data_IF_586806979201
#
_entry.id   IF_586806979201
#
_cell.length_a   1.000
_cell.length_b   1.000
_cell.length_c   1.000
_cell.angle_alpha   90.00
_cell.angle_beta   90.00
_cell.angle_gamma   90.00
#
_symmetry.space_group_name_H-M   'P 1'
#
loop_
_entity.id
_entity.type
_entity.pdbx_description
1 polymer ?
#
# COMPACT_ATOMS: atom_id res chain seq x y z
N UNK A 1 -15.92 -13.93 -2.75
CA UNK A 1 -16.10 -13.07 -3.40
C UNK A 1 -15.83 -12.50 -4.68
N UNK A 2 -17.03 -12.06 -5.58
CA UNK A 2 -16.47 -11.70 -7.10
C UNK A 2 -15.78 -10.33 -6.90
N UNK A 3 -14.87 -10.26 -7.66
CA UNK A 3 -13.68 -9.06 -7.55
C UNK A 3 -14.49 -8.35 -9.29
N UNK A 4 -15.37 -8.95 -9.81
CA UNK A 4 -15.40 -7.96 -11.29
C UNK A 4 -16.13 -6.89 -11.21
N UNK A 5 -16.52 -6.38 -10.28
CA UNK A 5 -17.37 -5.12 -9.82
C UNK A 5 -16.43 -4.33 -9.19
N UNK A 6 -15.25 -4.74 -8.47
CA UNK A 6 -14.29 -3.89 -7.55
C UNK A 6 -13.71 -2.82 -8.27
N UNK A 7 -13.38 -1.84 -7.61
CA UNK A 7 -12.51 -0.64 -8.02
C UNK A 7 -11.26 -0.74 -6.98
N UNK A 8 -9.89 -1.39 -7.72
CA UNK A 8 -8.55 -1.64 -6.99
C UNK A 8 -8.02 -0.31 -6.37
N UNK A 9 -7.59 0.01 -5.55
CA UNK A 9 -7.15 1.10 -5.20
C UNK A 9 -6.14 0.98 -4.79
N UNK A 10 -4.72 1.51 -5.11
CA UNK A 10 -3.24 1.45 -4.46
C UNK A 10 -3.07 2.69 -4.69
N UNK A 11 -1.92 2.81 -3.13
CA UNK A 11 -1.00 4.26 -3.19
C UNK A 11 -0.02 4.31 -4.36
N UNK A 12 0.47 3.59 -5.16
CA UNK A 12 2.12 3.89 -6.23
C UNK A 12 1.76 3.07 -7.06
N UNK A 13 2.35 3.29 -8.26
CA UNK A 13 2.67 2.55 -9.20
C UNK A 13 3.42 1.68 -8.99
N UNK A 14 3.29 0.49 -8.81
CA UNK A 14 3.88 -0.80 -8.70
C UNK A 14 3.07 -1.88 -7.88
N UNK A 15 2.47 -1.56 -6.54
CA UNK A 15 1.19 -1.95 -5.75
C UNK A 15 0.16 -2.83 -6.19
N UNK A 16 -0.10 -2.28 -7.54
CA UNK A 16 -1.39 -3.08 -8.05
C UNK A 16 -0.53 -4.26 -8.74
N UNK A 17 0.28 -4.68 -8.57
CA UNK A 17 0.52 -6.15 -8.95
C UNK A 17 1.56 -6.79 -7.86
N UNK A 18 2.15 -5.76 -6.33
CA UNK A 18 2.77 -6.57 -5.53
C UNK A 18 2.23 -6.98 -4.49
N UNK A 19 0.94 -6.58 -4.38
CA UNK A 19 -0.10 -6.42 -3.46
C UNK A 19 -1.38 -7.59 -3.65
N UNK A 20 -1.99 -7.24 -5.16
CA UNK A 20 -3.42 -7.53 -5.71
C UNK A 20 -3.18 -8.39 -6.93
N UNK A 21 -2.21 -8.71 -7.04
CA UNK A 21 -1.90 -9.70 -8.29
C UNK A 21 -2.30 -10.49 -8.86
N UNK A 22 -3.42 -11.33 -7.87
CA UNK A 22 -4.84 -12.55 -8.01
C UNK A 22 -5.97 -12.31 -8.75
N UNK A 23 -6.11 -10.47 -8.14
CA UNK A 23 -7.49 -10.03 -8.88
C UNK A 23 -7.49 -8.66 -9.79
N UNK A 24 -5.98 -8.48 -10.05
CA UNK A 24 -5.68 -7.08 -10.82
C UNK A 24 -6.26 -7.43 -12.19
N UNK A 25 -6.59 -8.45 -12.60
CA UNK A 25 -7.13 -9.13 -14.13
C UNK A 25 -8.55 -9.07 -14.26
N UNK A 26 -9.29 -9.64 -12.82
CA UNK A 26 -10.45 -9.45 -12.29
C UNK A 26 -11.35 -7.72 -11.95
N UNK A 27 -10.05 -7.59 -11.32
CA UNK A 27 -11.32 -5.69 -11.55
C UNK A 27 -11.52 -5.48 -12.66
N UNK A 28 -12.69 -4.22 -12.09
CA UNK A 28 -13.26 -3.58 -12.94
C UNK A 28 -12.64 -2.28 -13.73
N UNK A 29 -11.81 -1.56 -12.54
CA UNK A 29 -11.18 -0.67 -12.37
C UNK A 29 -9.97 -0.74 -11.88
N UNK A 30 -8.95 -0.03 -11.88
CA UNK A 30 -7.54 0.27 -10.51
C UNK A 30 -7.58 1.93 -11.08
N UNK A 31 -7.53 2.95 -9.55
CA UNK A 31 -6.83 3.83 -9.66
C UNK A 31 -5.62 3.29 -8.66
N UNK A 32 -4.39 3.99 -9.57
CA UNK A 32 -3.23 4.62 -8.53
C UNK A 32 -2.96 5.26 -7.99
N UNK A 33 -2.95 6.03 -6.68
CA UNK A 33 -3.25 7.27 -6.29
C UNK A 33 -2.12 8.20 -6.37
N UNK A 34 -0.99 8.50 -6.14
CA UNK A 34 0.38 8.86 -6.11
C UNK A 34 1.13 8.60 -7.63
N UNK A 35 2.10 9.49 -8.18
CA UNK A 35 2.94 9.96 -9.03
C UNK A 35 3.74 10.07 -8.73
N UNK A 36 4.50 11.34 -8.89
CA UNK A 36 5.62 11.92 -8.81
C UNK A 36 6.15 11.42 -7.27
N UNK A 37 7.40 11.86 -6.84
CA UNK A 37 7.74 12.03 -5.68
C UNK A 37 7.51 13.73 -4.61
N UNK A 38 7.68 14.00 -4.10
CA UNK A 38 7.46 15.09 -3.13
C UNK A 38 8.40 16.17 -3.59
N UNK A 39 9.80 15.49 -4.12
CA UNK A 39 10.98 16.69 -4.50
C UNK A 39 10.66 16.34 -6.19
N UNK A 40 9.83 15.32 -6.87
CA UNK A 40 9.91 15.15 -7.97
C UNK A 40 11.44 14.66 -8.61
N UNK A 41 12.64 14.13 -7.46
CA UNK A 41 14.32 14.16 -8.00
C UNK A 41 14.04 12.51 -7.74
N UNK A 42 13.02 11.82 -7.43
CA UNK A 42 13.57 10.39 -6.91
C UNK A 42 14.15 9.35 -8.59
N UNK A 43 14.66 8.50 -8.37
CA UNK A 43 15.44 7.76 -9.42
C UNK A 43 14.29 7.37 -10.41
N UNK A 44 13.12 7.34 -9.64
CA UNK A 44 12.19 6.76 -10.28
C UNK A 44 10.70 7.35 -11.19
N UNK A 45 11.26 9.26 -10.59
CA UNK A 45 9.72 9.89 -10.99
C UNK A 45 9.79 9.73 -12.42
N UNK A 46 10.87 9.47 -13.36
CA UNK A 46 11.05 9.87 -14.83
C UNK A 46 10.22 8.55 -15.24
N UNK A 47 11.10 7.73 -15.01
CA UNK A 47 10.45 6.38 -15.13
C UNK A 47 8.60 5.79 -14.95
N UNK A 48 8.44 6.17 -13.94
CA UNK A 48 6.98 6.10 -13.43
C UNK A 48 6.05 7.34 -14.66
N UNK A 49 6.55 8.53 -14.81
CA UNK A 49 5.98 9.42 -16.31
C UNK A 49 6.06 8.93 -17.27
N UNK A 50 6.84 8.26 -17.50
CA UNK A 50 6.90 7.62 -18.91
C UNK A 50 5.65 6.50 -18.77
N UNK A 51 6.17 5.87 -18.20
CA UNK A 51 5.52 4.24 -17.82
C UNK A 51 3.92 4.60 -18.08
N UNK A 52 3.39 5.54 -17.19
CA UNK A 52 2.00 5.77 -16.66
C UNK A 52 1.54 6.49 -17.94
N UNK A 53 2.45 7.20 -19.40
CA UNK A 53 1.16 7.36 -20.27
C UNK A 53 1.24 5.91 -20.96
N UNK A 54 1.91 4.71 -21.29
CA UNK A 54 1.93 4.07 -21.84
C UNK A 54 1.71 2.61 -21.44
N UNK A 55 0.46 2.88 -20.05
CA UNK A 55 1.02 1.80 -19.31
C UNK A 55 -0.29 0.88 -20.22
N UNK A 56 0.31 -0.24 -19.74
CA UNK A 56 -0.97 -1.34 -21.22
C UNK A 56 -2.30 -1.89 -20.10
N UNK A 57 -2.26 -1.97 -19.51
CA UNK A 57 -3.39 -1.94 -18.72
C UNK A 57 -4.48 -1.07 -19.08
N UNK A 58 -5.50 -0.72 -19.87
CA UNK A 58 -5.98 0.21 -19.86
C UNK A 58 -7.38 0.59 -18.74
N UNK A 59 -7.70 -0.19 -18.14
CA UNK A 59 -8.58 -0.32 -16.80
C UNK A 59 -7.46 0.45 -15.66
N UNK A 60 -6.43 0.75 -15.98
CA UNK A 60 -5.32 1.56 -14.96
C UNK A 60 -5.67 2.67 -14.66
N UNK A 61 -6.06 3.22 -13.98
CA UNK A 61 -6.16 5.10 -14.12
C UNK A 61 -5.10 5.58 -12.96
N UNK A 62 -4.32 6.30 -13.29
CA UNK A 62 -2.67 7.16 -12.44
C UNK A 62 -3.25 8.57 -12.47
N UNK A 63 -4.42 8.43 -11.27
CA UNK A 63 -4.25 9.82 -10.36
C UNK A 63 -3.58 11.00 -10.79
N UNK A 64 -2.20 10.38 -10.50
CA UNK A 64 -0.89 11.59 -10.31
C UNK A 64 -1.21 12.40 -9.17
N UNK A 65 -1.76 11.78 -8.23
CA UNK A 65 -0.96 12.59 -6.71
C UNK A 65 -0.04 13.04 -6.44
N UNK A 66 0.62 14.10 -5.90
CA UNK A 66 2.08 14.31 -5.64
C UNK A 66 2.56 13.37 -3.97
N UNK A 67 3.36 12.64 -3.86
CA UNK A 67 3.46 12.03 -2.58
C UNK A 67 3.86 12.37 -1.56
N UNK A 68 4.21 12.14 -0.42
CA UNK A 68 4.46 13.06 0.65
C UNK A 68 6.12 13.05 0.78
N UNK A 69 6.61 11.61 0.22
CA UNK A 69 7.78 11.19 0.63
C UNK A 69 7.91 10.40 2.30
N UNK A 70 6.23 10.55 2.54
CA UNK A 70 6.31 9.48 4.32
C UNK A 70 7.18 8.16 4.29
N UNK A 71 7.69 7.34 3.87
CA UNK A 71 8.65 6.35 3.54
C UNK A 71 8.86 6.25 5.21
N UNK A 72 8.98 5.45 5.89
CA UNK A 72 10.21 5.24 7.50
C UNK A 72 10.07 6.31 8.26
N UNK A 73 9.34 7.34 8.04
CA UNK A 73 8.97 8.29 9.23
C UNK A 73 8.38 8.43 10.60
N UNK A 74 6.99 7.64 9.97
CA UNK A 74 6.30 7.10 11.59
C UNK A 74 7.05 6.15 12.48
N UNK A 75 6.94 5.91 13.58
CA UNK A 75 7.24 5.43 14.63
C UNK A 75 6.68 3.76 14.99
N UNK A 76 7.03 3.10 14.27
CA UNK A 76 6.45 1.48 14.05
C UNK A 76 6.49 0.33 15.48
N UNK A 77 7.88 1.31 16.31
CA UNK A 77 7.48 0.88 17.73
C UNK A 77 6.50 1.14 18.40
N UNK A 78 5.83 2.26 18.32
CA UNK A 78 4.37 2.25 18.45
C UNK A 78 3.72 3.56 17.55
N UNK A 79 3.39 2.52 16.94
CA UNK A 79 2.00 3.41 15.89
C UNK A 79 1.32 3.83 16.29
N UNK A 80 1.43 4.80 16.08
CA UNK A 80 0.07 5.72 16.52
C UNK A 80 -0.81 6.45 15.17
N UNK A 81 -2.11 5.80 14.95
CA UNK A 81 -3.14 5.98 13.98
C UNK A 81 -3.82 7.16 14.19
N UNK A 82 -3.94 8.11 13.12
CA UNK A 82 -4.34 9.57 13.45
C UNK A 82 -5.25 9.29 11.71
N UNK A 83 -6.20 10.60 11.69
CA UNK A 83 -7.09 10.85 10.19
C UNK A 83 -6.58 10.32 9.22
N UNK A 84 -5.37 11.43 9.07
CA UNK A 84 -4.63 10.96 7.89
C UNK A 84 -3.95 10.03 7.46
N UNK A 85 -3.88 9.04 8.64
CA UNK A 85 -3.10 7.81 8.64
C UNK A 85 -2.28 7.35 9.77
N UNK A 86 -1.21 7.82 9.81
CA UNK A 86 -0.14 7.46 10.89
C UNK A 86 0.66 8.92 11.80
N UNK A 87 0.60 9.12 12.36
CA UNK A 87 1.04 10.22 13.72
C UNK A 87 2.98 10.56 12.94
N UNK A 88 2.95 11.69 12.46
CA UNK A 88 4.26 11.74 11.44
C UNK A 88 5.22 12.33 12.26
N UNK A 89 6.76 12.63 12.65
CA UNK A 89 7.05 13.79 13.58
C UNK A 89 6.76 15.20 12.66
N UNK A 90 6.49 16.41 13.85
CA UNK A 90 6.33 17.98 13.20
C UNK A 90 6.78 18.30 12.15
N UNK A 91 7.73 17.52 11.45
CA UNK A 91 8.31 18.35 10.18
C UNK A 91 7.88 17.88 9.04
N UNK A 92 7.04 16.65 9.25
CA UNK A 92 7.04 15.49 7.88
C UNK A 92 5.14 15.95 7.96
N UNK A 93 4.72 16.48 8.80
CA UNK A 93 3.35 15.72 9.23
C UNK A 93 2.59 17.02 7.80
N UNK A 94 2.76 18.20 7.75
CA UNK A 94 1.72 18.77 6.72
C UNK A 94 1.89 18.63 5.43
N UNK A 95 2.51 17.79 4.48
CA UNK A 95 2.14 17.23 3.49
C UNK A 95 1.63 15.91 3.26
N UNK A 96 1.87 15.13 4.59
CA UNK A 96 0.91 13.76 4.64
C UNK A 96 -0.35 14.31 4.89
N UNK A 97 -0.76 15.12 6.05
CA UNK A 97 -2.05 15.28 6.10
C UNK A 97 -2.94 15.89 5.00
N UNK A 98 -1.90 16.87 4.50
CA UNK A 98 -2.42 17.38 2.63
C UNK A 98 -2.92 16.54 2.30
N UNK A 99 -2.18 15.58 1.66
CA UNK A 99 -2.03 14.27 0.83
C UNK A 99 -3.89 13.56 1.67
N UNK A 100 -3.54 13.15 2.72
CA UNK A 100 -4.94 13.02 3.12
C UNK A 100 -6.31 13.71 2.46
N UNK A 101 -6.25 14.83 3.03
CA UNK A 101 -7.27 15.85 2.57
C UNK A 101 -7.78 15.83 1.28
N UNK A 102 -6.37 15.63 0.30
CA UNK A 102 -7.09 15.88 -1.54
C UNK A 102 -7.37 14.01 -1.56
N UNK A 103 -6.81 13.19 -0.97
CA UNK A 103 -7.29 12.08 -1.87
C UNK A 103 -8.53 11.29 -1.13
N UNK A 104 -9.03 12.16 0.48
CA UNK A 104 -10.17 12.13 0.39
C UNK A 104 -11.14 12.86 -0.50
N UNK A 105 -11.22 13.96 -0.99
CA UNK A 105 -11.67 14.78 -2.14
C UNK A 105 -11.73 13.71 -3.50
N UNK A 106 -10.38 13.72 -3.93
CA UNK A 106 -10.53 12.98 -4.92
C UNK A 106 -11.49 11.66 -5.49
N UNK A 107 -10.88 10.77 -4.28
CA UNK A 107 -11.53 9.71 -4.34
C UNK A 107 -12.94 9.42 -3.28
N UNK A 108 -13.27 10.37 -2.97
CA UNK A 108 -14.80 10.62 -2.88
C UNK A 108 -15.71 10.65 -4.51
N UNK A 109 -15.38 11.35 -5.21
CA UNK A 109 -15.67 11.86 -6.63
C UNK A 109 -15.53 10.69 -7.73
N UNK A 110 -14.24 9.77 -7.24
CA UNK A 110 -14.16 8.33 -8.30
C UNK A 110 -14.59 7.11 -7.71
N UNK A 111 -15.39 7.37 -6.44
CA UNK A 111 -15.68 5.79 -6.12
C UNK A 111 -17.49 6.53 -5.65
N UNK A 112 -18.06 7.67 -6.02
CA UNK A 112 -19.42 7.82 -5.34
C UNK A 112 -20.31 6.71 -5.82
N UNK A 113 -20.20 6.10 -6.68
CA UNK A 113 -20.77 5.56 -8.05
C UNK A 113 -20.64 4.23 -7.67
N UNK A 114 -19.73 3.66 -6.08
CA UNK A 114 -18.81 2.08 -6.61
C UNK A 114 -19.27 1.48 -5.14
N UNK A 115 -19.44 -0.03 -5.55
CA UNK A 115 -20.36 -0.90 -4.78
C UNK A 115 -19.31 -1.62 -3.71
N UNK A 116 -18.42 -1.66 -4.17
CA UNK A 116 -17.30 -2.58 -3.89
C UNK A 116 -15.59 -1.91 -4.08
N UNK A 117 -14.93 -1.79 -3.28
CA UNK A 117 -13.34 -1.12 -2.96
C UNK A 117 -12.40 -2.16 -2.77
N UNK A 118 -11.47 -2.30 -2.80
CA UNK A 118 -10.15 -3.09 -2.79
C UNK A 118 -9.20 -2.90 -2.77
N UNK A 119 -8.19 -2.34 -1.33
CA UNK A 119 -7.30 -1.43 -1.45
C UNK A 119 -6.18 -2.55 0.01
N UNK A 120 -5.31 -1.51 0.12
CA UNK A 120 -4.15 -1.78 1.09
C UNK A 120 -4.93 -2.01 2.54
N UNK A 121 -4.02 -2.66 3.31
CA UNK A 121 -4.28 -3.44 5.08
C UNK A 121 -4.10 -1.81 5.39
N UNK A 122 -4.75 -1.66 6.56
CA UNK A 122 -4.66 -0.69 8.02
C UNK A 122 -3.39 -0.75 8.23
N UNK A 123 -2.39 -1.75 8.38
CA UNK A 123 -0.57 -1.59 8.84
C UNK A 123 -0.04 -1.25 7.68
N UNK A 124 -0.32 -1.30 6.41
CA UNK A 124 0.60 -0.77 4.96
C UNK A 124 1.39 -1.63 4.71
N UNK A 125 0.49 -3.00 5.03
CA UNK A 125 1.63 -4.17 4.03
C UNK A 125 3.14 -4.54 5.04
N UNK A 126 4.19 -4.24 4.39
CA UNK A 126 5.86 -3.74 5.02
C UNK A 126 5.93 -3.08 5.52
N UNK A 127 4.78 -1.86 6.12
CA UNK A 127 5.24 -0.96 6.71
C UNK A 127 5.03 0.61 6.36
N UNK A 128 4.23 0.41 4.94
CA UNK A 128 4.22 1.83 4.27
C UNK A 128 3.73 2.85 5.14
N UNK A 129 3.70 4.05 5.43
CA UNK A 129 3.02 5.15 6.05
C UNK A 129 2.00 5.49 4.99
N UNK A 130 2.13 5.80 3.36
CA UNK A 130 1.24 6.37 2.41
C UNK A 130 -0.03 4.84 2.38
N UNK A 131 0.41 3.37 2.38
CA UNK A 131 -0.40 2.19 2.13
C UNK A 131 -1.74 2.67 3.46
N UNK A 132 -0.97 3.16 4.23
CA UNK A 132 -2.44 3.20 6.04
C UNK A 132 -2.73 4.50 5.62
N UNK A 133 -2.22 5.42 4.64
CA UNK A 133 -2.83 6.98 4.51
C UNK A 133 -4.34 6.47 3.48
N UNK A 134 -4.20 5.51 2.71
CA UNK A 134 -5.17 5.25 1.54
C UNK A 134 -5.84 4.42 2.12
N UNK A 135 -5.72 3.78 2.90
CA UNK A 135 -6.80 2.81 3.45
C UNK A 135 -7.46 3.56 4.42
N UNK A 136 -6.70 4.32 5.50
CA UNK A 136 -7.66 5.23 6.29
C UNK A 136 -8.94 6.10 5.71
N UNK A 137 -8.44 6.81 4.37
CA UNK A 137 -8.78 7.78 3.36
C UNK A 137 -10.26 6.65 2.90
N UNK A 138 -10.54 5.55 2.47
CA UNK A 138 -10.93 4.95 2.17
C UNK A 138 -12.31 4.08 2.89
N UNK A 139 -11.56 3.75 4.37
CA UNK A 139 -12.20 3.45 5.89
C UNK A 139 -13.47 4.60 6.08
N UNK A 140 -12.84 5.85 6.07
CA UNK A 140 -13.84 7.05 6.12
C UNK A 140 -14.44 6.98 4.70
N UNK A 141 -14.55 6.77 3.80
CA UNK A 141 -15.17 7.02 2.58
C UNK A 141 -16.10 6.32 2.60
N UNK A 142 -15.43 4.74 3.14
CA UNK A 142 -16.98 3.96 3.55
C UNK A 142 -17.83 4.04 4.30
N UNK A 143 -17.57 4.98 5.19
CA UNK A 143 -18.53 5.41 6.25
C UNK A 143 -19.76 6.34 5.66
N UNK A 144 -19.07 7.29 4.60
CA UNK A 144 -19.65 8.57 4.02
C UNK A 144 -20.47 7.65 2.76
N UNK A 145 -20.30 6.89 2.21
CA UNK A 145 -21.20 6.58 0.75
C UNK A 145 -21.33 5.01 0.53
N UNK A 146 -20.90 4.79 1.67
CA UNK A 146 -21.05 3.31 1.60
C UNK A 146 -21.20 1.99 0.92
N UNK A 147 -19.82 1.99 0.37
CA UNK A 147 -19.05 0.67 -0.28
C UNK A 147 -18.69 -0.50 0.70
N UNK A 148 -18.99 -1.33 -0.22
CA UNK A 148 -18.22 -2.67 0.42
C UNK A 148 -16.88 -2.54 0.19
N UNK A 149 -15.79 -2.41 1.55
CA UNK A 149 -14.09 -2.56 1.53
C UNK A 149 -13.96 -3.55 1.90
N UNK A 150 -12.44 -4.17 0.70
CA UNK A 150 -11.41 -5.50 0.99
C UNK A 150 -10.29 -4.86 1.06
N UNK A 151 -9.77 -5.60 1.91
CA UNK A 151 -7.60 -4.99 2.20
C UNK A 151 -7.20 -6.66 1.79
N UNK A 152 -6.10 -6.61 1.57
CA UNK A 152 -4.93 -7.83 1.63
C UNK A 152 -4.37 -8.06 2.65
N UNK A 153 -4.14 -9.19 3.10
CA UNK A 153 -3.39 -9.36 4.29
C UNK A 153 -1.88 -9.43 4.41
N UNK A 154 -1.04 -9.16 3.29
CA UNK A 154 0.27 -9.27 3.65
C UNK A 154 0.49 -8.39 5.06
N UNK A 155 1.84 -8.97 5.70
CA UNK A 155 2.18 -8.57 6.97
C UNK A 155 3.96 -8.20 6.75
N UNK A 156 4.88 -7.59 7.67
CA UNK A 156 6.18 -7.77 7.56
C UNK A 156 6.22 -7.80 8.95
N UNK A 157 7.99 -8.15 9.69
CA UNK A 157 7.93 -7.87 11.46
C UNK A 157 8.01 -6.07 11.37
N UNK A 158 7.76 -5.17 10.39
CA UNK A 158 7.59 -3.68 11.07
C UNK A 158 6.66 -3.24 11.42
N UNK A 159 5.46 -4.11 10.48
CA UNK A 159 3.74 -3.31 10.55
C UNK A 159 3.39 -4.68 11.11
N UNK A 160 3.83 -5.23 11.97
CA UNK A 160 3.26 -6.75 12.77
C UNK A 160 2.48 -6.26 13.88
N UNK A 161 2.92 -5.18 14.55
CA UNK A 161 2.20 -4.37 15.56
C UNK A 161 1.50 -3.36 15.57
N UNK A 162 1.18 -2.87 14.51
CA UNK A 162 -0.37 -1.95 14.17
C UNK A 162 -0.93 -3.25 13.84
N UNK A 163 -1.04 -4.24 12.81
CA UNK A 163 -1.55 -5.49 12.33
C UNK A 163 -2.37 -6.02 13.75
N UNK A 164 -1.67 -6.43 14.52
CA UNK A 164 -2.24 -7.65 15.85
C UNK A 164 -3.33 -6.19 16.42
N UNK A 165 -2.88 -4.42 16.90
CA UNK A 165 -4.29 -3.65 16.82
C UNK A 165 -5.21 -3.36 16.29
N UNK A 166 -5.28 -3.99 14.88
CA UNK A 166 -6.15 -3.86 13.95
C UNK A 166 -6.83 -4.66 13.56
N UNK A 167 -5.89 -6.39 13.52
CA UNK A 167 -6.84 -7.51 12.93
C UNK A 167 -8.45 -7.58 13.24
N UNK A 168 -8.74 -7.15 14.66
CA UNK A 168 -10.34 -6.77 15.04
C UNK A 168 -11.27 -6.20 13.95
N UNK A 169 -10.47 -5.25 13.00
CA UNK A 169 -11.58 -4.77 11.97
C UNK A 169 -12.00 -5.35 10.65
N UNK A 170 -11.64 -6.61 10.66
CA UNK A 170 -11.73 -8.34 9.95
C UNK A 170 -12.30 -8.90 9.97
N UNK A 171 -13.35 -9.08 8.52
CA UNK A 171 -14.30 -10.06 8.67
C UNK A 171 -13.70 -11.50 8.76
N UNK A 172 -13.61 -12.57 9.70
CA UNK A 172 -12.38 -13.82 9.51
C UNK A 172 -12.38 -14.67 8.50
N UNK A 173 -13.03 -14.85 7.53
CA UNK A 173 -13.31 -15.15 6.44
C UNK A 173 -12.95 -14.91 5.01
N UNK A 174 -11.86 -14.59 5.10
CA UNK A 174 -11.23 -14.56 3.43
C UNK A 174 -11.32 -15.23 2.33
N UNK A 175 -11.55 -13.90 0.82
CA UNK A 175 -11.58 -14.43 0.13
C UNK A 175 -9.98 -14.38 -0.71
N UNK A 176 -9.84 -16.04 -0.48
CA UNK A 176 -8.26 -16.33 -1.23
C UNK A 176 -8.27 -16.51 -2.48
N UNK A 177 -7.11 -16.21 -3.27
CA UNK A 177 -7.28 -15.89 -4.45
C UNK A 177 -5.92 -16.79 -5.18
N UNK A 178 -5.85 -17.14 -6.01
CA UNK A 178 -4.17 -17.68 -6.42
C UNK A 178 -3.49 -16.67 -7.50
N UNK A 179 -2.09 -15.99 -6.96
CA UNK A 179 -1.61 -14.89 -7.64
C UNK A 179 -1.48 -15.41 -8.74
N UNK A 180 -1.76 -14.35 -9.45
CA UNK A 180 -0.83 -14.22 -11.39
C UNK A 180 -0.06 -14.19 -11.22
N UNK A 181 1.16 -14.46 -11.17
CA UNK A 181 2.52 -14.68 -11.20
C UNK A 181 2.72 -14.21 -12.45
N UNK A 182 2.73 -14.62 -14.05
CA UNK A 182 2.75 -14.60 -15.08
C UNK A 182 2.67 -12.89 -15.32
N UNK A 183 1.07 -12.06 -15.34
CA UNK A 183 0.76 -11.25 -15.02
C UNK A 183 1.60 -10.12 -14.34
N UNK A 184 2.00 -10.36 -13.15
CA UNK A 184 2.69 -9.74 -11.94
C UNK A 184 4.17 -9.50 -12.28
N UNK A 185 4.91 -10.91 -13.21
CA UNK A 185 6.27 -10.91 -13.41
C UNK A 185 6.60 -9.85 -15.01
N UNK A 186 5.53 -9.91 -15.98
CA UNK A 186 5.26 -9.31 -17.31
C UNK A 186 5.16 -7.39 -16.85
N UNK A 187 4.35 -7.22 -16.02
CA UNK A 187 4.18 -5.96 -15.66
C UNK A 187 5.36 -5.51 -14.83
N UNK A 188 6.05 -6.31 -13.76
CA UNK A 188 7.56 -5.94 -13.46
C UNK A 188 8.46 -6.01 -14.29
N UNK A 189 8.39 -6.65 -15.03
CA UNK A 189 9.19 -6.26 -16.41
C UNK A 189 9.18 -4.57 -16.82
N UNK A 190 7.83 -4.11 -17.49
CA UNK A 190 7.80 -3.08 -17.79
C UNK A 190 8.61 -2.22 -16.44
N UNK A 191 7.79 -2.58 -15.43
CA UNK A 191 8.76 -1.49 -14.70
C UNK A 191 9.84 -1.34 -14.61
N UNK A 192 10.67 -2.53 -14.13
CA UNK A 192 12.06 -2.50 -14.50
C UNK A 192 12.62 -1.91 -15.77
N UNK A 193 12.20 -2.17 -16.86
CA UNK A 193 12.22 -1.47 -17.99
C UNK A 193 12.75 0.11 -18.28
N UNK A 194 11.56 0.23 -17.40
CA UNK A 194 11.19 2.00 -17.11
C UNK A 194 11.83 2.47 -16.12
N UNK A 195 13.21 1.71 -15.61
CA UNK A 195 13.28 2.29 -14.36
C UNK A 195 13.15 2.59 -13.45
N UNK A 196 11.66 2.10 -13.05
CA UNK A 196 10.80 2.80 -11.99
C UNK A 196 10.13 1.71 -10.84
N UNK A 197 11.18 0.65 -11.32
CA UNK A 197 10.39 -0.43 -9.98
C UNK A 197 11.21 -0.26 -8.96
N UNK A 198 10.21 0.09 -7.79
CA UNK A 198 10.58 0.42 -6.29
C UNK A 198 10.81 -0.48 -5.34
N UNK A 199 10.07 -1.93 -5.47
CA UNK A 199 10.43 -3.17 -4.55
C UNK A 199 11.67 -3.90 -4.92
N UNK A 200 11.64 -4.97 -4.40
CA UNK A 200 13.32 -5.81 -4.28
C UNK A 200 12.69 -6.64 -5.35
N UNK A 201 13.73 -7.02 -6.20
CA UNK A 201 14.14 -7.41 -7.33
C UNK A 201 13.92 -8.65 -7.77
N UNK A 202 14.19 -9.16 -6.94
CA UNK A 202 13.84 -10.85 -6.99
C UNK A 202 12.69 -11.50 -6.00
N UNK A 203 11.83 -10.56 -6.01
CA UNK A 203 10.50 -11.07 -5.27
C UNK A 203 9.81 -12.18 -5.77
N UNK A 204 9.62 -13.10 -5.68
CA UNK A 204 8.71 -14.13 -5.26
C UNK A 204 7.25 -13.94 -4.60
N UNK A 205 6.38 -13.73 -5.44
CA UNK A 205 5.05 -14.04 -4.65
C UNK A 205 4.56 -14.85 -4.45
N UNK A 206 3.76 -15.24 -3.01
CA UNK A 206 2.88 -15.66 -2.51
C UNK A 206 2.09 -16.86 -3.56
N UNK A 207 2.07 -18.05 -3.07
CA UNK A 207 0.76 -18.78 -3.99
C UNK A 207 -1.04 -18.36 -4.29
N UNK A 208 -0.72 -17.87 -3.03
CA UNK A 208 -2.41 -17.25 -2.71
C UNK A 208 -2.05 -16.10 -1.89
N UNK A 209 -2.95 -15.14 -2.84
CA UNK A 209 -3.35 -13.79 -1.91
C UNK A 209 -4.45 -13.84 -1.18
N UNK A 210 -4.69 -13.48 0.01
CA UNK A 210 -6.06 -13.54 0.94
C UNK A 210 -7.04 -11.99 0.90
N UNK A 211 -7.81 -12.01 1.02
CA UNK A 211 -8.37 -10.55 0.58
C UNK A 211 -9.74 -10.04 2.14
N UNK A 212 -9.19 -9.52 2.92
CA UNK A 212 -10.71 -9.41 4.07
C UNK A 212 -11.48 -8.44 3.91
N UNK A 213 -12.85 -8.42 4.37
CA UNK A 213 -13.53 -7.79 4.18
C UNK A 213 -13.51 -6.91 5.81
N UNK A 214 -13.22 -5.30 5.58
CA UNK A 214 -13.54 -4.49 6.67
C UNK A 214 -14.55 -4.38 7.29
N UNK A 215 -14.87 -4.80 8.34
CA UNK A 215 -16.31 -4.31 8.89
C UNK A 215 -16.16 -3.44 10.19
N UNK A 216 -17.19 -2.95 10.62
CA UNK A 216 -17.04 -1.33 11.85
C UNK A 216 -16.98 -2.58 12.91
N UNK A 217 -16.11 -1.96 14.18
CA UNK A 217 -15.62 -2.56 15.32
C UNK A 217 -17.50 -2.53 16.13
N UNK A 218 -18.08 -4.21 16.28
CA UNK A 218 -19.57 -3.99 16.52
C UNK A 218 -18.58 -3.80 18.16
N UNK A 219 -19.41 -3.05 19.19
CA UNK A 219 -19.51 -2.10 20.39
C UNK A 219 -19.14 -3.98 21.02
N UNK A 220 -18.16 -3.25 21.54
CA UNK A 220 -17.07 -3.94 22.76
C UNK A 220 -18.64 -5.37 23.99
N UNK A 221 -18.77 -6.02 23.45
CA UNK A 221 -19.34 -6.74 23.92
C UNK A 221 -19.57 -8.55 24.07
N UNK A 222 -18.96 -9.24 22.90
CA UNK A 222 -18.63 -10.48 22.96
C UNK A 222 -17.41 -10.62 22.72
N UNK A 223 -16.73 -11.01 23.83
CA UNK A 223 -15.56 -12.48 23.27
C UNK A 223 -15.60 -13.31 22.62
N UNK A 224 -15.80 -13.08 21.14
CA UNK A 224 -15.53 -14.22 19.97
C UNK A 224 -14.37 -14.84 19.45
N UNK A 225 -14.05 -15.92 19.78
CA UNK A 225 -13.18 -16.76 19.50
C UNK A 225 -12.06 -16.15 18.22
N UNK A 226 -11.19 -15.45 18.79
CA UNK A 226 -9.77 -14.59 17.94
C UNK A 226 -9.87 -16.05 16.73
N UNK A 227 -10.93 -15.26 15.66
CA UNK A 227 -10.43 -16.77 14.22
C UNK A 227 -8.81 -16.18 13.71
N UNK A 228 -7.44 -17.07 13.70
CA UNK A 228 -6.72 -17.35 12.86
C UNK A 228 -6.96 -16.26 11.81
N UNK A 229 -6.22 -15.48 11.25
CA UNK A 229 -6.40 -14.58 10.44
C UNK A 229 -5.31 -15.03 9.96
N UNK A 230 -5.24 -16.28 8.24
CA UNK A 230 -4.29 -16.55 7.62
C UNK A 230 -3.61 -14.92 7.05
N UNK A 231 -2.50 -14.88 6.67
CA UNK A 231 -1.16 -13.37 6.47
C UNK A 231 -0.60 -13.65 5.54
N UNK A 232 -0.13 -13.22 4.80
CA UNK A 232 0.74 -13.23 3.94
C UNK A 232 2.33 -12.64 4.31
N UNK A 233 2.62 -13.39 4.70
CA UNK A 233 3.98 -12.42 5.86
C UNK A 233 5.07 -12.37 4.87
N UNK A 234 5.55 -11.08 4.31
CA UNK A 234 6.56 -10.77 3.35
C UNK A 234 8.06 -11.14 4.14
N UNK A 235 8.92 -11.48 3.76
CA UNK A 235 10.18 -11.96 4.35
C UNK A 235 11.21 -10.72 4.32
N UNK A 236 11.86 -11.04 5.58
CA UNK A 236 12.56 -9.48 5.50
C UNK A 236 12.56 -8.96 6.62
N UNK A 237 14.14 -8.03 7.11
CA UNK A 237 14.13 -7.22 7.79
C UNK A 237 13.90 -5.91 7.51
N UNK A 238 12.32 -5.11 7.81
CA UNK A 238 11.89 -3.89 7.39
C UNK A 238 12.22 -3.17 8.69
N UNK A 239 12.97 -3.18 9.68
CA UNK A 239 12.86 -2.49 10.55
C UNK A 239 14.35 -1.79 10.27
N UNK A 240 14.41 -0.54 10.22
CA UNK A 240 15.82 0.18 10.20
C UNK A 240 16.25 0.17 11.06
N UNK A 241 17.45 -0.45 11.57
CA UNK A 241 18.54 -0.29 12.60
C UNK A 241 18.49 1.08 12.50
N UNK A 242 18.83 1.71 13.69
CA UNK A 242 19.62 2.99 14.19
C UNK A 242 20.88 3.88 13.45
N UNK A 243 21.49 2.99 13.69
CA UNK A 243 23.20 2.72 12.64
C UNK A 243 22.89 3.03 11.21
N UNK A 244 22.09 2.61 10.55
CA UNK A 244 22.03 2.38 9.67
C UNK A 244 21.26 3.61 8.60
N UNK A 245 20.31 4.48 9.53
CA UNK A 245 20.20 5.45 9.76
C UNK A 245 21.23 6.55 9.90
N UNK A 246 22.27 6.57 10.36
CA UNK A 246 23.58 7.20 10.81
C UNK A 246 24.59 7.14 10.01
N UNK A 247 24.52 5.53 9.20
CA UNK A 247 25.57 5.57 8.47
C UNK A 247 25.09 6.13 6.70
N UNK A 248 23.82 5.85 6.51
CA UNK A 248 23.23 6.61 5.64
C UNK A 248 23.26 8.08 5.42
N UNK A 249 23.18 8.70 6.39
CA UNK A 249 23.31 10.16 6.45
C UNK A 249 24.88 11.12 6.34
N UNK A 250 25.94 9.54 6.83
CA UNK A 250 27.73 10.24 6.61
C UNK A 250 27.85 10.20 5.02
N UNK A 251 27.35 9.27 4.25
CA UNK A 251 27.42 8.96 2.93
C UNK A 251 27.08 9.89 1.84
N UNK A 252 28.09 9.83 1.11
CA UNK A 252 27.36 11.10 -0.18
C UNK A 252 26.53 10.54 -1.29
N UNK A 253 26.08 11.04 -1.99
CA UNK A 253 24.97 11.10 -2.67
C UNK A 253 25.28 9.65 -3.11
N UNK A 254 26.65 9.86 -4.21
CA UNK A 254 26.38 8.87 -5.02
C UNK A 254 27.02 7.57 -4.37
N UNK A 255 27.05 7.54 -3.22
CA UNK A 255 27.05 6.12 -2.74
C UNK A 255 25.88 5.88 -1.97
N UNK A 256 25.06 6.66 -1.49
CA UNK A 256 23.90 6.58 -0.88
C UNK A 256 22.99 5.92 -2.32
N UNK A 257 22.90 6.23 -3.69
CA UNK A 257 22.26 6.04 -4.54
C UNK A 257 22.41 4.17 -4.99
N UNK A 258 23.66 3.63 -4.59
CA UNK A 258 24.74 2.35 -4.25
C UNK A 258 24.05 1.91 -2.99
N UNK A 259 24.12 1.80 -1.88
CA UNK A 259 23.37 1.40 -1.14
C UNK A 259 22.09 0.79 -1.05
N UNK A 260 21.39 1.71 -1.52
CA UNK A 260 19.71 1.88 -2.04
C UNK A 260 19.46 0.39 -3.19
N UNK A 261 20.90 0.16 -3.60
CA UNK A 261 20.47 -1.11 -3.97
C UNK A 261 20.86 -2.58 -3.42
N UNK A 262 20.60 -2.58 -2.18
CA UNK A 262 20.80 -3.92 -0.85
C UNK A 262 19.36 -3.38 -0.10
N UNK A 263 18.38 -4.28 -0.88
CA UNK A 263 17.18 -4.78 -0.27
C UNK A 263 17.16 -4.84 1.12
N UNK A 264 16.12 -4.68 1.93
CA UNK A 264 15.96 -4.97 3.68
C UNK A 264 16.02 -6.66 3.71
N UNK A 265 17.08 -7.22 3.51
CA UNK A 265 17.80 -8.56 3.26
C UNK A 265 19.53 -8.99 3.26
N UNK A 266 19.78 -7.78 3.51
CA UNK A 266 21.54 -8.75 4.26
C UNK A 266 21.18 -8.00 5.92
#
# INVERSE_FOLDING_TARGET
MNFQNAILVVAHPDDEILWFSSILSHCKGVLVCFGASFTSQQRWDSGRSALMEEYPLTKVRFLKLRESDAFATADWGNPKQVDSGLELPRGRSSVYEKNATRLLRVLEGELTHESLVVTHNPWGEYGHEEHVQVFRTLARLKQKIGFDLYVNSYVSNKSIQLMSKCAHSLDGNPSMRQTDKALAHRLRALYLENDCWTWIVDYDWPTYESFYRVIEPVDETVPGTRASVPLNYIPGNFNQSPLRKLASKALPTTVKSLIKHVSPGE
#
